data_IF_480113011306
#
_entry.id   IF_480113011306
#
_cell.length_a   1.000
_cell.length_b   1.000
_cell.length_c   1.000
_cell.angle_alpha   90.00
_cell.angle_beta   90.00
_cell.angle_gamma   90.00
#
_symmetry.space_group_name_H-M   'P 1'
#
loop_
_entity.id
_entity.type
_entity.pdbx_description
1 polymer ?
#
# COMPACT_ATOMS: atom_id res chain seq x y z
N UNK A 1 -26.57 -9.41 5.61
CA UNK A 1 -25.27 -9.04 6.70
C UNK A 1 -23.89 -8.26 6.21
N UNK A 2 -23.46 -6.45 6.62
CA UNK A 2 -22.88 -6.26 6.34
C UNK A 2 -21.32 -7.13 7.56
N UNK A 3 -20.74 -7.88 7.43
CA UNK A 3 -19.45 -8.09 8.42
C UNK A 3 -18.92 -6.31 8.95
N UNK A 4 -18.55 -6.59 9.57
CA UNK A 4 -17.94 -5.18 10.40
C UNK A 4 -16.84 -4.70 9.90
N UNK A 5 -16.69 -3.51 9.30
CA UNK A 5 -14.59 -3.40 8.64
C UNK A 5 -14.22 -3.63 9.59
N UNK A 6 -12.62 -4.23 9.58
CA UNK A 6 -12.08 -4.38 11.16
C UNK A 6 -10.84 -3.26 10.85
N UNK A 7 -10.75 -2.29 9.60
CA UNK A 7 -9.73 -1.07 9.70
C UNK A 7 -9.75 -0.75 11.01
N UNK A 8 -8.32 -0.50 11.54
CA UNK A 8 -8.19 0.71 12.84
C UNK A 8 -7.76 1.65 12.61
N UNK A 9 -8.79 2.61 13.16
CA UNK A 9 -9.08 4.05 12.79
C UNK A 9 -8.31 4.64 13.83
N UNK A 10 -7.33 4.16 15.04
CA UNK A 10 -6.40 4.89 15.72
C UNK A 10 -5.55 5.70 15.27
N UNK A 11 -4.80 5.81 14.41
CA UNK A 11 -3.69 6.78 13.35
C UNK A 11 -4.39 7.36 12.53
N UNK A 12 -6.17 7.78 12.21
CA UNK A 12 -6.61 8.99 11.45
C UNK A 12 -7.24 9.78 12.50
N UNK A 13 -7.60 9.17 14.12
CA UNK A 13 -7.86 10.22 15.05
C UNK A 13 -6.82 10.89 15.70
N UNK A 14 -5.65 10.09 15.85
CA UNK A 14 -4.23 10.98 15.99
C UNK A 14 -4.20 12.20 15.47
N UNK A 15 -4.18 11.39 14.20
CA UNK A 15 -3.14 12.88 13.09
C UNK A 15 -4.49 13.90 13.35
N UNK A 16 -5.86 13.42 12.79
CA UNK A 16 -6.62 14.51 12.93
C UNK A 16 -6.83 15.56 13.90
N UNK A 17 -6.35 15.18 15.12
CA UNK A 17 -5.87 16.22 16.15
C UNK A 17 -5.13 17.33 15.61
N UNK A 18 -3.54 16.96 15.25
CA UNK A 18 -2.98 17.51 15.15
C UNK A 18 -2.65 18.17 13.62
N UNK A 19 -3.38 18.38 12.69
CA UNK A 19 -3.20 18.78 11.35
C UNK A 19 -4.17 19.59 11.18
N UNK A 20 -3.74 20.75 10.36
CA UNK A 20 -4.63 21.79 9.85
C UNK A 20 -5.75 21.25 9.27
N UNK A 21 -6.85 21.77 9.46
CA UNK A 21 -8.73 21.78 9.54
C UNK A 21 -8.62 22.32 7.70
N UNK A 22 -7.61 23.21 7.08
CA UNK A 22 -7.79 23.75 5.75
C UNK A 22 -7.79 23.18 4.72
N UNK A 23 -6.81 22.13 5.00
CA UNK A 23 -6.25 21.17 3.75
C UNK A 23 -7.28 19.95 3.26
N UNK A 24 -7.46 19.32 2.75
CA UNK A 24 -8.22 18.46 1.81
C UNK A 24 -7.06 17.03 2.29
N UNK A 25 -8.47 16.07 3.38
CA UNK A 25 -7.57 15.25 4.35
C UNK A 25 -7.44 13.71 3.42
N UNK A 26 -6.50 13.32 2.99
CA UNK A 26 -5.92 11.78 2.57
C UNK A 26 -5.87 10.56 3.64
N UNK A 27 -6.24 9.36 3.06
CA UNK A 27 -5.85 7.72 3.66
C UNK A 27 -5.36 7.55 2.17
N UNK A 28 -4.32 6.95 2.14
CA UNK A 28 -3.48 6.05 1.13
C UNK A 28 -3.85 4.84 1.48
N UNK A 29 -3.79 4.24 0.02
CA UNK A 29 -4.19 2.74 0.43
C UNK A 29 -3.02 1.78 -0.87
N UNK A 30 -2.51 0.89 -0.21
CA UNK A 30 -1.69 -0.20 -1.06
C UNK A 30 -1.89 -1.82 -1.16
N UNK A 31 -2.75 -2.38 -1.96
CA UNK A 31 -3.37 -3.58 -1.75
C UNK A 31 -2.30 -4.16 -2.51
N UNK A 32 -2.17 -5.52 -2.77
CA UNK A 32 -1.29 -6.63 -2.64
C UNK A 32 -1.07 -7.89 -1.83
N UNK A 33 -0.32 -9.34 -2.80
CA UNK A 33 0.21 -10.13 -1.96
C UNK A 33 0.43 -10.38 -1.10
N UNK A 34 1.54 -9.68 -0.92
CA UNK A 34 2.33 -9.11 0.44
C UNK A 34 2.76 -10.28 1.04
N UNK A 35 3.79 -11.66 -0.08
CA UNK A 35 3.93 -12.67 -0.23
C UNK A 35 5.65 -13.21 0.00
N UNK A 36 6.50 -12.45 0.49
CA UNK A 36 6.40 -11.48 1.58
C UNK A 36 6.49 -10.19 1.58
N UNK A 37 6.01 -9.33 2.29
CA UNK A 37 5.85 -7.81 2.26
C UNK A 37 7.76 -7.55 2.24
N UNK A 38 7.59 -6.27 1.93
CA UNK A 38 8.96 -6.03 1.85
C UNK A 38 9.65 -4.40 1.84
N UNK A 39 10.85 -3.77 1.46
CA UNK A 39 10.89 -2.51 2.19
C UNK A 39 10.44 -1.40 1.08
N UNK A 40 10.80 -2.06 -0.25
CA UNK A 40 10.12 -1.12 -1.23
C UNK A 40 8.31 -1.07 -1.27
N UNK A 41 7.77 -1.80 -0.47
CA UNK A 41 6.33 -1.53 -0.15
C UNK A 41 6.05 -0.51 0.94
N UNK A 42 6.68 -0.54 1.94
CA UNK A 42 6.62 0.94 2.97
C UNK A 42 7.59 2.09 2.11
N UNK A 43 8.40 2.28 1.68
CA UNK A 43 8.94 3.19 1.00
C UNK A 43 7.79 3.58 0.03
N UNK A 44 7.36 3.18 -1.03
CA UNK A 44 6.76 3.80 -1.97
C UNK A 44 5.22 4.48 -1.20
N UNK A 45 4.98 3.49 -0.05
CA UNK A 45 4.07 4.65 1.12
C UNK A 45 4.64 6.07 1.17
N UNK A 46 5.49 5.80 2.02
CA UNK A 46 6.77 7.00 2.41
C UNK A 46 6.80 7.86 1.26
N UNK A 47 7.13 7.43 0.15
CA UNK A 47 7.58 8.87 -0.99
C UNK A 47 5.75 9.39 -1.48
N UNK A 48 4.72 8.14 -1.43
CA UNK A 48 3.49 8.94 -1.67
C UNK A 48 3.18 10.41 -0.57
N UNK A 49 3.60 9.70 0.38
CA UNK A 49 2.79 10.80 1.43
C UNK A 49 3.50 12.05 1.13
N UNK A 50 4.91 11.86 1.31
CA UNK A 50 5.61 13.10 1.11
C UNK A 50 5.79 13.96 0.09
N UNK A 51 5.14 12.85 -1.12
CA UNK A 51 5.06 13.87 -2.18
C UNK A 51 3.51 14.75 -2.72
N UNK A 52 2.07 13.95 -2.28
CA UNK A 52 1.63 14.50 -1.95
C UNK A 52 0.90 15.73 -0.58
N UNK A 53 1.75 15.53 0.16
CA UNK A 53 1.81 16.37 1.15
C UNK A 53 2.67 17.93 0.88
N UNK A 54 3.69 17.86 0.02
CA UNK A 54 4.49 18.64 -0.60
C UNK A 54 4.05 19.35 -1.82
N UNK A 55 3.76 18.63 -2.68
CA UNK A 55 3.32 19.23 -4.27
C UNK A 55 2.28 19.38 -4.43
N UNK A 56 1.34 18.77 -3.53
CA UNK A 56 -0.56 18.89 -3.18
C UNK A 56 -1.14 19.61 -2.72
N UNK A 57 -0.12 19.94 -1.65
CA UNK A 57 -0.83 20.45 -0.64
C UNK A 57 -1.53 19.69 0.50
N UNK A 58 -1.96 18.52 0.43
CA UNK A 58 -2.85 17.15 0.68
C UNK A 58 -2.49 17.49 2.05
N UNK A 59 -2.93 16.89 2.94
CA UNK A 59 -3.05 16.30 4.37
C UNK A 59 -3.04 14.84 4.50
N UNK A 60 -2.51 14.09 4.49
CA UNK A 60 -2.13 12.73 4.63
C UNK A 60 -2.05 11.86 6.11
N UNK A 61 -3.37 11.75 6.70
CA UNK A 61 -4.10 11.66 8.02
C UNK A 61 -3.44 10.11 8.19
N UNK A 62 -3.00 9.37 7.61
CA UNK A 62 -3.25 7.92 7.39
C UNK A 62 -2.72 7.15 6.48
N UNK A 63 -2.62 5.78 6.26
CA UNK A 63 -2.31 4.68 5.36
C UNK A 63 -2.50 3.32 6.09
N UNK A 64 -2.85 2.71 4.53
CA UNK A 64 -3.23 1.43 4.92
C UNK A 64 -2.57 0.60 3.77
N UNK A 65 -1.52 -0.56 4.59
CA UNK A 65 -1.11 -2.18 3.48
C UNK A 65 -2.33 -2.84 3.58
N UNK A 66 -2.72 -3.10 2.54
CA UNK A 66 -4.28 -4.37 2.75
C UNK A 66 -3.32 -5.52 1.95
N UNK A 67 -3.05 -6.67 2.52
CA UNK A 67 -3.06 -7.91 2.15
C UNK A 67 -4.31 -8.16 1.56
N UNK A 68 -4.04 -9.21 0.36
CA UNK A 68 -5.01 -9.50 -0.74
C UNK A 68 -5.65 -10.83 -0.24
N UNK A 69 -6.88 -11.25 -0.88
CA UNK A 69 -7.34 -12.76 0.15
C UNK A 69 -6.75 -13.85 -0.54
N UNK A 70 -6.48 -15.17 0.29
CA UNK A 70 -5.87 -16.15 -0.30
C UNK A 70 -6.31 -17.22 -1.91
N UNK A 71 -6.96 -16.34 -1.68
CA UNK A 71 -7.98 -16.93 -3.25
C UNK A 71 -7.03 -16.46 -4.57
N UNK A 72 -7.06 -15.05 -4.07
CA UNK A 72 -6.36 -14.67 -5.38
C UNK A 72 -4.66 -15.02 -5.48
N UNK A 73 -4.14 -14.88 -4.33
CA UNK A 73 -2.91 -15.55 -3.89
C UNK A 73 -2.63 -16.87 -4.30
N UNK A 74 -3.54 -17.85 -4.18
CA UNK A 74 -3.15 -19.12 -4.56
C UNK A 74 -3.49 -19.69 -5.90
N UNK A 75 -4.22 -18.40 -6.73
CA UNK A 75 -3.79 -18.47 -8.05
C UNK A 75 -3.28 -18.26 -8.74
N UNK A 76 -2.10 -16.99 -8.03
CA UNK A 76 -0.97 -16.42 -8.69
C UNK A 76 -0.11 -17.18 -8.26
N UNK A 77 0.11 -17.84 -6.88
CA UNK A 77 1.47 -18.60 -6.45
C UNK A 77 1.64 -20.29 -5.82
N UNK A 78 0.14 -20.96 -6.03
CA UNK A 78 -0.08 -21.90 -5.76
C UNK A 78 0.41 -22.19 -4.44
N UNK A 79 1.67 -23.03 -4.62
CA UNK A 79 2.31 -23.70 -3.27
C UNK A 79 3.40 -22.94 -2.35
N UNK A 80 3.46 -21.63 -3.24
CA UNK A 80 4.25 -20.63 -2.47
C UNK A 80 3.65 -19.40 -2.18
N UNK A 81 2.37 -19.75 -1.78
CA UNK A 81 1.42 -19.32 -1.08
C UNK A 81 1.81 -18.94 0.97
N UNK A 82 1.73 -17.92 1.07
CA UNK A 82 1.94 -17.66 2.86
C UNK A 82 0.24 -17.07 2.85
N UNK A 83 -0.27 -17.90 4.09
CA UNK A 83 -1.70 -17.73 4.28
C UNK A 83 -1.52 -16.41 4.73
N UNK A 84 -3.08 -15.91 4.87
CA UNK A 84 -3.84 -14.72 4.66
C UNK A 84 -3.15 -13.74 6.35
N UNK A 85 -3.13 -14.77 7.30
CA UNK A 85 -3.24 -14.53 9.13
C UNK A 85 -1.54 -13.94 8.98
N UNK A 86 -0.78 -15.04 8.71
CA UNK A 86 1.20 -14.87 8.57
C UNK A 86 1.36 -13.43 7.59
N UNK A 87 0.70 -13.23 6.29
CA UNK A 87 0.95 -12.46 5.24
C UNK A 87 0.40 -10.78 6.76
N UNK A 88 -0.73 -10.74 6.92
CA UNK A 88 -0.79 -9.50 8.34
C UNK A 88 -0.18 -9.67 9.01
N UNK A 89 0.17 -10.60 9.85
CA UNK A 89 1.38 -10.41 10.71
C UNK A 89 2.68 -9.92 10.64
N UNK A 90 3.18 -10.51 9.08
CA UNK A 90 4.05 -9.86 8.51
C UNK A 90 4.52 -8.35 8.12
N UNK A 91 3.07 -7.80 7.73
CA UNK A 91 2.86 -6.72 7.32
C UNK A 91 3.06 -5.36 8.39
N UNK A 92 2.16 -6.39 9.79
CA UNK A 92 2.50 -5.31 11.00
C UNK A 92 3.90 -5.07 11.61
N UNK A 93 4.44 -6.20 11.30
CA UNK A 93 6.25 -6.41 11.63
C UNK A 93 7.00 -5.71 10.89
N UNK A 94 6.80 -5.80 9.90
CA UNK A 94 7.56 -4.36 8.99
C UNK A 94 6.86 -3.02 9.05
N UNK A 95 5.81 -2.96 8.66
CA UNK A 95 5.16 -0.90 9.65
C UNK A 95 6.18 -0.78 10.95
N UNK A 96 6.37 -1.76 11.67
CA UNK A 96 6.59 -1.46 13.27
C UNK A 96 8.41 -1.35 13.10
N UNK A 97 9.02 -2.48 12.39
CA UNK A 97 10.27 -2.27 12.47
C UNK A 97 10.74 -1.36 11.82
N UNK A 98 9.79 -0.70 10.46
CA UNK A 98 10.42 0.75 10.14
C UNK A 98 9.92 2.05 10.44
N UNK A 99 9.63 1.84 12.02
CA UNK A 99 8.85 3.11 12.55
C UNK A 99 8.35 3.60 11.75
N UNK A 100 6.62 3.37 11.41
CA UNK A 100 6.25 3.83 10.48
C UNK A 100 4.62 3.88 11.24
N UNK A 101 4.54 3.17 12.29
CA UNK A 101 3.15 3.13 13.01
C UNK A 101 2.40 4.41 12.90
N UNK A 102 3.00 5.56 13.34
CA UNK A 102 2.39 6.57 13.59
C UNK A 102 1.45 6.98 12.50
N UNK A 103 1.29 6.55 11.68
CA UNK A 103 0.44 6.89 9.86
C UNK A 103 0.03 5.57 9.53
N UNK A 104 1.10 4.67 9.22
CA UNK A 104 0.70 3.54 9.08
C UNK A 104 0.14 2.11 9.15
N UNK A 105 -0.27 1.30 9.04
CA UNK A 105 -1.52 0.54 9.81
C UNK A 105 -2.04 -0.86 8.36
N UNK A 106 -2.03 -1.73 8.94
CA UNK A 106 -2.64 -2.77 8.24
C UNK A 106 -4.00 -2.96 8.30
N UNK A 107 -4.62 -2.69 6.87
CA UNK A 107 -6.25 -3.65 6.84
C UNK A 107 -6.75 -4.88 6.28
N UNK A 108 -6.90 -5.62 7.20
CA UNK A 108 -7.49 -7.29 7.39
C UNK A 108 -8.34 -7.07 6.38
N UNK A 109 -9.24 -6.18 6.25
CA UNK A 109 -10.89 -6.40 5.58
C UNK A 109 -10.52 -7.50 4.18
N UNK A 110 -9.62 -7.07 3.06
CA UNK A 110 -9.81 -7.48 2.13
C UNK A 110 -9.06 -8.79 2.00
N UNK A 111 -8.34 -8.98 3.22
CA UNK A 111 -7.60 -10.43 3.34
C UNK A 111 -8.40 -11.46 4.24
N UNK A 112 -9.09 -11.10 4.72
CA UNK A 112 -10.44 -11.96 6.05
C UNK A 112 -11.61 -11.64 5.45
N UNK A 113 -11.61 -11.01 3.63
CA UNK A 113 -12.92 -10.90 3.55
C UNK A 113 -13.38 -12.49 2.95
N UNK A 114 -14.85 -13.07 2.95
CA UNK A 114 -15.20 -14.24 2.64
C UNK A 114 -14.75 -14.89 1.56
N UNK A 115 -14.73 -13.94 0.34
CA UNK A 115 -14.03 -13.86 -1.16
C UNK A 115 -13.26 -13.24 -1.47
N UNK A 116 -12.08 -13.49 -2.82
CA UNK A 116 -11.74 -12.31 -2.86
C UNK A 116 -12.40 -11.18 -3.87
N UNK A 117 -11.93 -9.62 -3.53
CA UNK A 117 -12.53 -8.13 -3.31
C UNK A 117 -11.59 -8.19 -4.39
N UNK A 118 -11.96 -7.24 -5.38
CA UNK A 118 -10.65 -6.14 -6.29
C UNK A 118 -10.57 -4.70 -6.00
N UNK A 119 -9.55 -4.51 -6.17
CA UNK A 119 -9.20 -3.26 -5.52
C UNK A 119 -9.61 -2.06 -5.61
N UNK A 120 -10.33 -1.99 -6.39
CA UNK A 120 -11.40 -0.54 -6.74
C UNK A 120 -12.16 -0.82 -5.59
N UNK A 121 -13.01 -2.16 -5.73
CA UNK A 121 -13.85 -2.30 -4.52
C UNK A 121 -13.17 -2.01 -2.88
N UNK A 122 -11.96 -3.03 -2.99
CA UNK A 122 -11.31 -2.15 -1.30
C UNK A 122 -11.56 -0.96 -0.90
N UNK A 123 -10.75 -0.02 -2.51
CA UNK A 123 -10.67 1.11 -1.81
C UNK A 123 -12.20 1.95 -1.89
N UNK A 124 -13.13 1.53 -2.18
CA UNK A 124 -14.11 2.26 -2.68
C UNK A 124 -14.70 1.80 -1.05
N UNK A 125 -14.74 0.77 -0.51
CA UNK A 125 -15.28 0.27 0.60
C UNK A 125 -14.75 0.79 1.69
N UNK A 126 -12.80 1.17 1.86
CA UNK A 126 -12.86 1.70 2.62
C UNK A 126 -12.99 3.37 2.94
N UNK A 127 -13.24 4.23 1.90
CA UNK A 127 -13.13 5.25 1.79
C UNK A 127 -15.16 5.45 2.12
N UNK A 128 -15.83 4.75 1.91
CA UNK A 128 -17.12 4.56 2.45
C UNK A 128 -16.99 4.61 4.17
N UNK A 129 -16.51 3.42 4.35
CA UNK A 129 -16.36 3.52 6.29
C UNK A 129 -15.83 4.17 6.77
N UNK A 130 -14.54 4.76 6.39
CA UNK A 130 -13.45 6.17 6.92
C UNK A 130 -14.83 7.48 6.55
N UNK A 131 -15.55 7.45 6.00
CA UNK A 131 -16.26 8.78 5.49
C UNK A 131 -17.29 8.60 6.59
N UNK A 132 -17.98 7.89 6.51
CA UNK A 132 -19.20 7.13 7.35
C UNK A 132 -19.14 7.25 9.10
N UNK A 133 -17.22 6.45 9.32
CA UNK A 133 -17.70 6.41 10.78
C UNK A 133 -17.03 8.09 11.39
N UNK A 134 -16.30 8.58 10.75
CA UNK A 134 -15.39 10.16 11.04
C UNK A 134 -16.50 11.42 10.73
N UNK A 135 -17.40 10.80 9.54
CA UNK A 135 -18.20 12.33 9.33
C UNK A 135 -17.86 13.53 9.38
N UNK A 136 -17.27 13.69 8.95
CA UNK A 136 -16.17 15.06 9.15
C UNK A 136 -16.83 16.26 7.97
N UNK A 137 -16.65 17.30 8.25
CA UNK A 137 -17.49 18.48 7.30
C UNK A 137 -16.96 18.65 6.13
N UNK A 138 -16.14 17.93 5.32
CA UNK A 138 -15.28 17.17 4.72
C UNK A 138 -14.77 16.05 4.41
N UNK A 139 -15.43 15.55 3.30
CA UNK A 139 -15.12 14.08 2.74
C UNK A 139 -13.54 13.68 3.00
N UNK A 140 -13.01 12.85 3.39
CA UNK A 140 -11.92 12.22 3.30
C UNK A 140 -11.47 11.43 2.26
N UNK A 141 -10.39 12.04 1.03
CA UNK A 141 -10.24 11.27 0.11
C UNK A 141 -9.17 9.92 0.27
N UNK A 142 -9.39 9.11 -0.31
CA UNK A 142 -8.81 7.43 -0.70
C UNK A 142 -8.26 7.66 -1.80
N UNK A 143 -6.33 7.86 -1.51
CA UNK A 143 -5.69 7.63 -3.07
C UNK A 143 -4.95 6.18 -2.81
N UNK A 144 -5.18 5.53 -4.10
CA UNK A 144 -4.48 4.21 -4.18
C UNK A 144 -3.37 4.21 -4.79
N UNK A 145 -2.33 3.88 -4.04
CA UNK A 145 -0.53 3.75 -4.18
C UNK A 145 -0.26 2.28 -5.04
N UNK A 146 -0.07 2.51 -6.64
CA UNK A 146 0.33 1.46 -7.47
C UNK A 146 1.67 1.94 -7.65
N UNK A 147 2.41 0.68 -8.35
CA UNK A 147 3.43 0.81 -8.78
C UNK A 147 3.13 1.05 -10.74
N UNK A 148 4.05 1.60 -11.59
CA UNK A 148 3.87 1.43 -12.68
C UNK A 148 2.95 0.17 -13.62
N UNK A 149 3.72 -0.47 -13.49
CA UNK A 149 3.10 -1.87 -13.91
C UNK A 149 1.98 -2.30 -13.40
N UNK A 150 1.39 -1.81 -12.40
CA UNK A 150 0.34 -2.72 -11.88
C UNK A 150 -0.93 -1.50 -12.71
N UNK A 151 -0.46 0.06 -12.62
CA UNK A 151 -1.35 0.97 -13.17
C UNK A 151 -1.69 0.37 -15.09
N UNK A 152 -0.90 0.22 -15.35
CA UNK A 152 -0.97 -0.02 -16.58
C UNK A 152 -1.68 -1.56 -17.08
N UNK A 153 -1.66 -2.43 -16.38
CA UNK A 153 -2.31 -3.56 -16.23
C UNK A 153 -3.87 -3.87 -15.79
N UNK A 154 -4.00 -2.78 -14.59
CA UNK A 154 -4.99 -3.07 -14.34
C UNK A 154 -6.11 -2.03 -14.54
N UNK A 155 -7.39 -2.57 -15.10
CA UNK A 155 -8.56 -1.69 -15.24
C UNK A 155 -9.13 -1.06 -14.24
N UNK A 156 -9.38 -1.35 -12.75
CA UNK A 156 -9.77 -0.86 -11.87
C UNK A 156 -9.06 0.37 -11.46
N UNK A 157 -8.07 0.91 -12.14
CA UNK A 157 -7.31 2.26 -12.14
C UNK A 157 -8.41 3.10 -12.68
N UNK A 158 -9.33 2.96 -13.82
CA UNK A 158 -9.98 3.98 -14.41
C UNK A 158 -11.05 4.10 -13.65
N UNK A 159 -11.41 3.28 -12.75
CA UNK A 159 -12.96 3.72 -12.24
C UNK A 159 -12.12 4.69 -10.84
N UNK A 160 -11.53 4.08 -10.31
CA UNK A 160 -10.47 4.79 -8.98
C UNK A 160 -10.15 6.68 -9.35
N UNK A 161 -9.70 6.62 -11.07
CA UNK A 161 -8.93 7.72 -11.51
C UNK A 161 -9.94 9.20 -11.60
N UNK A 162 -11.47 8.06 -11.89
CA UNK A 162 -12.48 8.86 -11.96
C UNK A 162 -13.19 9.18 -11.08
N UNK A 163 -13.28 8.48 -9.98
CA UNK A 163 -13.95 9.59 -8.24
C UNK A 163 -13.65 10.49 -8.02
N UNK A 164 -14.29 11.38 -7.68
CA UNK A 164 -14.41 12.58 -6.98
C UNK A 164 -13.39 12.56 -5.52
N UNK A 165 -14.07 11.15 -4.91
CA UNK A 165 -13.13 11.11 -3.22
C UNK A 165 -12.10 10.24 -3.82
N UNK A 166 -11.39 9.65 -4.87
CA UNK A 166 -10.65 8.59 -5.42
C UNK A 166 -9.46 9.25 -5.76
N UNK A 167 -8.33 8.35 -6.06
CA UNK A 167 -7.38 8.86 -6.92
C UNK A 167 -6.20 7.66 -7.04
N UNK A 168 -5.06 7.47 -7.89
CA UNK A 168 -4.40 6.18 -7.75
C UNK A 168 -2.98 7.65 -7.75
N UNK A 169 -2.11 7.05 -6.88
CA UNK A 169 -0.81 7.60 -7.23
C UNK A 169 0.16 6.15 -7.44
N UNK A 170 1.15 6.32 -8.66
CA UNK A 170 1.58 5.72 -9.80
C UNK A 170 3.15 6.38 -9.27
N UNK A 171 3.73 5.11 -8.60
CA UNK A 171 5.09 5.16 -8.47
C UNK A 171 5.97 4.60 -9.57
N UNK A 172 6.41 5.61 -10.16
CA UNK A 172 7.68 5.04 -11.29
C UNK A 172 8.96 5.10 -11.02
N UNK A 173 9.99 4.82 -12.08
CA UNK A 173 11.30 4.70 -12.21
C UNK A 173 11.64 6.13 -13.31
N UNK A 174 12.25 6.89 -13.41
CA UNK A 174 13.44 7.44 -14.89
C UNK A 174 13.61 6.32 -15.55
N UNK A 175 13.09 6.13 -16.92
CA UNK A 175 13.50 5.50 -18.16
C UNK A 175 12.69 4.18 -17.69
N UNK A 176 11.36 3.72 -17.32
CA UNK A 176 10.70 2.99 -16.85
C UNK A 176 9.69 3.28 -18.06
N UNK A 177 9.59 3.29 -19.82
CA UNK A 177 8.19 3.53 -20.34
C UNK A 177 7.33 4.53 -20.31
N UNK A 178 7.81 5.78 -20.13
CA UNK A 178 7.50 7.16 -19.71
C UNK A 178 6.70 7.82 -20.77
N UNK A 179 6.45 7.21 -22.06
CA UNK A 179 5.38 7.52 -22.90
C UNK A 179 4.16 7.78 -22.55
N UNK A 180 3.90 7.65 -21.59
CA UNK A 180 2.79 7.95 -20.87
C UNK A 180 2.34 8.70 -19.63
N UNK A 181 3.60 9.14 -19.07
CA UNK A 181 3.84 10.03 -17.87
C UNK A 181 3.93 11.28 -18.44
N UNK A 182 4.83 11.64 -19.68
CA UNK A 182 4.61 12.40 -20.39
C UNK A 182 3.63 13.50 -21.22
N UNK A 183 2.75 12.36 -21.52
CA UNK A 183 1.32 12.40 -22.22
C UNK A 183 0.48 12.89 -21.13
N UNK A 184 0.19 12.64 -20.10
CA UNK A 184 -0.65 12.51 -18.91
C UNK A 184 -0.39 13.71 -18.13
N UNK A 185 0.71 14.24 -18.01
CA UNK A 185 1.15 15.47 -17.27
C UNK A 185 0.47 16.63 -17.47
N UNK A 186 -0.04 16.50 -18.44
CA UNK A 186 -0.96 18.03 -18.44
C UNK A 186 -2.21 17.56 -19.11
N UNK A 187 -3.21 16.43 -18.76
CA UNK A 187 -4.55 16.18 -19.20
C UNK A 187 -5.47 16.57 -17.81
N UNK A 188 -5.92 17.89 -17.46
CA UNK A 188 -6.92 18.56 -16.77
C UNK A 188 -8.01 17.68 -16.44
N UNK A 189 -8.14 17.39 -14.54
CA UNK A 189 -9.07 16.47 -14.26
C UNK A 189 -8.91 15.01 -13.84
N UNK A 190 -7.79 14.27 -14.14
CA UNK A 190 -7.52 13.67 -13.68
C UNK A 190 -7.30 12.75 -12.39
N UNK A 191 -7.75 12.13 -11.19
CA UNK A 191 -6.95 11.99 -10.26
C UNK A 191 -5.76 11.03 -10.34
N UNK A 192 -5.08 11.27 -10.55
CA UNK A 192 -3.68 10.71 -10.72
C UNK A 192 -2.44 11.77 -10.80
N UNK A 193 -1.64 10.70 -9.76
CA UNK A 193 -0.60 11.69 -9.00
C UNK A 193 0.85 10.33 -9.44
N UNK A 194 1.66 11.39 -10.22
CA UNK A 194 3.01 10.41 -10.58
C UNK A 194 4.18 10.92 -9.49
N UNK A 195 4.34 9.71 -9.02
CA UNK A 195 5.29 10.07 -7.96
C UNK A 195 6.78 9.15 -8.02
N UNK A 196 7.97 9.81 -8.66
CA UNK A 196 9.37 9.36 -9.06
C UNK A 196 10.01 8.87 -7.67
N UNK A 197 10.51 7.66 -8.16
CA UNK A 197 10.79 6.93 -7.28
C UNK A 197 12.45 6.81 -6.79
N UNK A 198 12.81 7.91 -7.69
CA UNK A 198 14.61 8.14 -7.52
C UNK A 198 14.29 9.72 -7.14
N UNK A 199 13.41 10.17 -6.31
CA UNK A 199 13.54 12.02 -6.08
C UNK A 199 14.64 12.10 -5.21
N UNK A 200 15.39 12.38 -5.33
CA UNK A 200 16.78 12.72 -4.44
C UNK A 200 16.41 13.55 -3.35
N UNK A 201 15.36 14.46 -3.32
CA UNK A 201 14.73 15.46 -2.32
C UNK A 201 14.27 14.56 -1.51
N UNK A 202 13.54 13.24 -1.27
CA UNK A 202 13.13 12.49 -0.35
C UNK A 202 13.68 11.85 0.72
N UNK A 203 13.70 12.26 1.98
CA UNK A 203 14.28 11.25 2.77
C UNK A 203 13.78 10.18 2.78
N UNK A 204 15.00 9.50 2.18
CA UNK A 204 14.66 7.84 1.95
C UNK A 204 15.87 7.22 3.10
N UNK A 205 15.85 7.14 4.32
CA UNK A 205 16.97 6.88 5.01
C UNK A 205 17.16 5.04 4.51
N UNK A 206 17.54 4.80 3.88
CA UNK A 206 17.98 2.89 3.33
C UNK A 206 17.04 2.31 2.68
N UNK A 207 17.39 2.43 1.16
CA UNK A 207 17.13 1.33 0.68
C UNK A 207 18.13 1.70 -1.26
N UNK A 208 19.46 0.98 -0.82
CA UNK A 208 20.26 1.15 -1.88
C UNK A 208 19.96 -0.47 -3.09
N UNK A 209 18.94 -0.97 -3.23
CA UNK A 209 18.98 -1.82 -4.26
C UNK A 209 17.25 -1.57 -4.84
N UNK A 210 17.35 -1.59 -5.79
CA UNK A 210 16.27 -0.93 -7.27
C UNK A 210 15.53 -2.35 -7.28
N UNK A 211 15.86 -3.70 -7.39
CA UNK A 211 14.73 -4.38 -8.11
C UNK A 211 14.37 -5.28 -6.88
N UNK A 212 13.40 -4.71 -5.69
CA UNK A 212 13.26 -5.59 -4.96
C UNK A 212 11.51 -6.25 -5.17
N UNK A 213 11.71 -7.72 -4.72
CA UNK A 213 10.01 -8.20 -5.49
C UNK A 213 10.13 -9.65 -4.30
N UNK A 214 8.75 -9.59 -3.52
CA UNK A 214 8.33 -10.55 -3.13
C UNK A 214 9.16 -11.68 -3.94
N UNK A 215 8.81 -12.31 -5.34
CA UNK A 215 9.35 -13.37 -5.95
C UNK A 215 11.15 -13.75 -6.01
N UNK A 216 11.44 -12.58 -5.69
CA UNK A 216 13.38 -12.84 -5.41
C UNK A 216 13.61 -13.37 -4.05
N UNK A 217 12.62 -12.51 -2.99
CA UNK A 217 12.84 -12.41 -1.61
C UNK A 217 12.22 -14.17 -1.17
N UNK A 218 11.39 -14.81 -1.54
CA UNK A 218 11.03 -16.25 -1.83
C UNK A 218 12.17 -16.87 -2.29
N UNK A 219 12.59 -16.80 -3.18
CA UNK A 219 13.44 -17.69 -3.72
C UNK A 219 14.89 -17.80 -3.27
N UNK A 220 15.55 -16.51 -2.33
CA UNK A 220 16.60 -16.55 -1.96
C UNK A 220 16.30 -17.32 -0.63
N UNK A 221 15.49 -16.77 -0.34
CA UNK A 221 14.86 -17.61 1.46
C UNK A 221 15.00 -19.29 1.31
N UNK A 222 14.66 -19.50 0.23
CA UNK A 222 14.57 -20.80 -0.37
C UNK A 222 15.78 -21.60 -0.44
N UNK A 223 16.64 -20.95 -0.84
CA UNK A 223 17.97 -21.09 -1.13
C UNK A 223 19.10 -20.54 -0.46
N UNK A 224 18.63 -20.14 1.05
CA UNK A 224 19.30 -19.68 2.69
C UNK A 224 20.09 -18.93 2.42
N UNK A 225 19.92 -17.56 1.17
CA UNK A 225 20.38 -16.63 0.78
C UNK A 225 19.96 -15.54 1.96
N UNK A 226 21.30 -14.23 2.43
CA UNK A 226 20.38 -13.31 2.98
C UNK A 226 19.78 -12.65 2.11
N UNK A 227 18.36 -12.03 2.48
CA UNK A 227 17.34 -11.25 2.61
C UNK A 227 17.25 -9.92 3.10
N UNK A 228 17.65 -9.53 4.26
CA UNK A 228 17.86 -8.53 5.28
C UNK A 228 17.86 -7.03 4.87
N UNK A 229 18.64 -7.13 3.83
CA UNK A 229 18.55 -5.66 2.72
C UNK A 229 17.73 -5.75 2.12
N UNK A 230 16.78 -6.77 1.49
CA UNK A 230 15.56 -6.90 0.75
C UNK A 230 13.82 -7.15 1.73
N UNK A 231 13.62 -7.33 2.80
CA UNK A 231 13.11 -6.93 3.96
C UNK A 231 13.56 -6.87 4.89
N UNK A 232 12.33 -7.13 5.95
CA UNK A 232 12.35 -6.69 7.87
C UNK A 232 13.25 -7.62 8.43
N UNK A 233 14.19 -8.08 9.22
CA UNK A 233 14.33 -9.21 9.72
C UNK A 233 13.22 -9.82 10.72
N UNK A 234 12.48 -9.17 11.38
CA UNK A 234 10.91 -9.43 12.00
C UNK A 234 10.16 -10.55 11.14
N UNK A 235 10.04 -10.12 9.74
CA UNK A 235 9.44 -10.47 8.38
C UNK A 235 9.92 -11.60 8.36
N UNK A 236 11.58 -11.90 8.13
CA UNK A 236 12.12 -12.83 7.59
C UNK A 236 12.09 -13.87 9.26
N UNK A 237 11.85 -13.38 10.38
CA UNK A 237 12.26 -14.34 11.63
C UNK A 237 10.64 -14.49 11.72
N UNK A 238 8.93 -14.17 11.00
CA UNK A 238 8.54 -14.61 10.75
C UNK A 238 7.72 -15.84 10.09
N UNK A 239 8.88 -15.71 8.96
CA UNK A 239 8.77 -16.95 7.99
C UNK A 239 9.32 -17.79 8.29
N UNK A 240 10.25 -18.15 9.24
CA UNK A 240 11.12 -19.23 9.73
C UNK A 240 9.85 -19.80 10.53
N UNK A 241 9.24 -19.26 11.48
CA UNK A 241 8.17 -19.69 11.95
C UNK A 241 6.69 -20.80 11.46
N UNK A 242 6.77 -19.24 9.92
CA UNK A 242 5.50 -20.51 8.88
C UNK A 242 6.12 -21.91 7.93
N UNK A 243 7.66 -21.68 8.21
CA UNK A 243 8.00 -23.12 7.39
C UNK A 243 8.37 -23.89 8.66
N UNK A 244 8.09 -23.80 9.78
CA UNK A 244 8.21 -24.96 10.73
C UNK A 244 7.18 -25.37 11.10
N UNK A 245 5.92 -24.68 10.87
CA UNK A 245 4.74 -25.54 10.89
C UNK A 245 4.12 -26.32 10.21
N UNK A 246 5.18 -26.46 8.96
CA UNK A 246 4.50 -27.33 7.70
C UNK A 246 5.55 -28.95 7.54
N UNK A 247 6.19 -28.99 8.00
CA UNK A 247 6.56 -30.12 9.13
C UNK A 247 6.73 -30.73 9.78
#
# INVERSE_FOLDING_TARGET
>A
MHSERTTDLSILYSNLKSHPTNQEYVVLIKTGSMNPIHRCHISNMIRTKQYLERVHNFNVIGGYISPTHDEYVHGKLRHELINGQHRIEMCRKAIEEAGQQHWLSVDMAECMAPQFIDLASVTYSLQMFINQTLNLPKPVRVIYVAGLDLFNRCRGMTSLRRSPLGGVAVVYRPGQDDRFITSTHVQDGSNVFYVCANDDDMDTSGSESDDISSTLIRERYKNNQNCEHLTFKSVLDHMKIVSSKKN
#
